data_IF_969909065900
#
_entry.id   IF_969909065900
#
_cell.length_a   1.000
_cell.length_b   1.000
_cell.length_c   1.000
_cell.angle_alpha   90.00
_cell.angle_beta   90.00
_cell.angle_gamma   90.00
#
_symmetry.space_group_name_H-M   'P 1'
#
loop_
_entity.id
_entity.type
_entity.pdbx_description
1 polymer ?
#
# COMPACT_ATOMS: atom_id res chain seq x y z
N UNK A 1 -30.51 -2.62 60.23
CA UNK A 1 -30.53 -3.05 58.54
C UNK A 1 -30.41 -1.93 57.66
N UNK A 2 -29.15 -2.33 56.86
CA UNK A 2 -28.82 -0.80 56.11
C UNK A 2 -28.79 -1.81 55.15
N UNK A 3 -30.38 -0.47 54.32
CA UNK A 3 -30.66 -0.43 52.82
C UNK A 3 -28.74 -0.22 52.19
N UNK A 4 -29.09 -1.36 51.08
CA UNK A 4 -28.01 -1.21 49.96
C UNK A 4 -29.01 -0.28 48.88
N UNK A 5 -28.45 1.04 48.90
CA UNK A 5 -28.56 1.56 47.59
C UNK A 5 -28.14 1.15 46.44
N UNK A 6 -29.46 0.63 45.76
CA UNK A 6 -29.45 0.37 44.33
C UNK A 6 -28.80 1.12 43.34
N UNK A 7 -27.60 0.74 42.80
CA UNK A 7 -27.00 1.53 41.65
C UNK A 7 -27.21 2.12 40.81
N UNK A 8 -27.95 3.16 40.32
CA UNK A 8 -28.38 3.85 39.23
C UNK A 8 -27.45 3.31 38.28
N UNK A 9 -27.67 2.55 37.38
CA UNK A 9 -27.32 2.23 36.11
C UNK A 9 -25.74 2.89 35.83
N UNK A 10 -24.65 2.22 35.80
CA UNK A 10 -23.58 2.83 35.26
C UNK A 10 -23.77 3.20 33.79
N UNK A 11 -23.57 4.14 33.17
CA UNK A 11 -23.39 4.41 31.65
C UNK A 11 -22.43 3.46 31.41
N UNK A 12 -22.59 2.41 30.36
CA UNK A 12 -21.35 2.07 29.71
C UNK A 12 -20.22 3.15 29.18
N UNK A 13 -18.69 3.18 29.76
CA UNK A 13 -18.04 3.89 28.81
C UNK A 13 -18.32 4.31 27.63
N UNK A 14 -17.69 5.18 27.10
CA UNK A 14 -18.30 5.45 25.73
C UNK A 14 -17.14 4.15 24.68
N UNK A 15 -17.60 3.75 23.35
CA UNK A 15 -17.03 2.95 22.72
C UNK A 15 -17.07 1.49 23.32
N UNK A 16 -17.88 1.15 24.51
CA UNK A 16 -17.93 0.13 25.18
C UNK A 16 -18.96 -0.97 24.51
N UNK A 17 -18.96 -2.06 23.75
CA UNK A 17 -20.12 -2.74 23.38
C UNK A 17 -20.80 -3.21 23.95
N UNK A 18 -22.37 -3.32 24.65
CA UNK A 18 -22.94 -3.82 25.49
C UNK A 18 -23.41 -5.01 25.10
N UNK A 19 -23.52 -6.00 25.85
CA UNK A 19 -23.84 -7.30 26.07
C UNK A 19 -24.54 -7.92 24.74
N UNK A 20 -26.33 -7.08 24.78
CA UNK A 20 -27.15 -7.66 24.12
C UNK A 20 -26.75 -6.86 22.20
N UNK A 21 -25.79 -6.78 22.21
CA UNK A 21 -25.32 -5.83 21.17
C UNK A 21 -24.06 -7.13 20.16
N UNK A 22 -22.98 -7.90 21.44
CA UNK A 22 -22.36 -8.85 20.51
C UNK A 22 -22.67 -9.67 19.67
N UNK A 23 -24.20 -10.31 19.98
CA UNK A 23 -25.26 -11.02 18.08
C UNK A 23 -24.73 -10.04 17.35
N UNK A 24 -25.18 -9.05 17.58
CA UNK A 24 -25.40 -7.94 15.99
C UNK A 24 -24.00 -7.76 15.50
N UNK A 25 -22.81 -8.19 15.86
CA UNK A 25 -21.64 -8.08 15.36
C UNK A 25 -21.30 -8.82 14.27
N UNK A 26 -21.87 -8.46 12.88
CA UNK A 26 -21.58 -9.22 11.25
C UNK A 26 -20.49 -9.62 11.23
N UNK A 27 -19.77 -10.59 10.98
CA UNK A 27 -17.91 -10.83 10.30
C UNK A 27 -18.50 -10.81 9.08
N UNK A 28 -17.85 -10.26 7.84
CA UNK A 28 -18.41 -10.25 6.55
C UNK A 28 -17.50 -11.37 6.32
N UNK A 29 -16.67 -11.76 6.54
CA UNK A 29 -15.66 -12.48 5.86
C UNK A 29 -15.67 -14.08 6.82
N UNK A 30 -15.99 -14.80 6.26
CA UNK A 30 -15.51 -15.94 6.57
C UNK A 30 -14.36 -16.86 6.49
N UNK A 31 -13.47 -16.88 7.24
CA UNK A 31 -12.08 -17.42 7.14
C UNK A 31 -12.32 -19.26 6.96
N UNK A 32 -11.59 -19.37 6.06
CA UNK A 32 -11.44 -21.03 6.10
C UNK A 32 -10.46 -21.84 6.85
N UNK A 33 -10.66 -22.84 7.41
CA UNK A 33 -9.68 -23.45 8.43
C UNK A 33 -8.35 -23.44 7.80
N UNK A 34 -8.10 -23.27 6.07
CA UNK A 34 -6.72 -22.95 5.77
C UNK A 34 -6.49 -21.62 5.08
N UNK A 35 -5.82 -20.70 4.99
CA UNK A 35 -5.52 -19.33 3.99
C UNK A 35 -4.81 -20.28 3.51
N UNK A 36 -5.39 -20.05 2.17
CA UNK A 36 -4.16 -20.78 0.92
C UNK A 36 -4.14 -19.58 -0.35
N UNK A 37 -3.02 -19.65 -1.58
CA UNK A 37 -2.99 -18.47 -2.39
C UNK A 37 -4.48 -18.44 -3.06
N UNK A 38 -4.97 -19.77 -3.20
CA UNK A 38 -6.19 -19.89 -4.44
C UNK A 38 -7.03 -19.39 -3.55
N UNK A 39 -7.07 -19.37 -1.96
CA UNK A 39 -8.73 -18.45 -1.53
C UNK A 39 -8.21 -17.52 -1.84
N UNK A 40 -6.88 -16.89 -1.29
CA UNK A 40 -6.40 -15.44 -1.00
C UNK A 40 -7.04 -14.93 -2.36
N UNK A 41 -6.58 -15.15 -3.31
CA UNK A 41 -6.14 -14.56 -4.62
C UNK A 41 -6.63 -15.13 -5.72
N UNK A 42 -6.62 -16.78 -6.00
CA UNK A 42 -6.50 -17.58 -7.09
C UNK A 42 -6.35 -16.66 -8.33
N UNK A 43 -7.51 -17.06 -9.35
CA UNK A 43 -7.46 -16.69 -10.43
C UNK A 43 -8.09 -14.91 -10.70
N UNK A 44 -8.28 -14.16 -9.44
CA UNK A 44 -8.28 -12.43 -9.50
C UNK A 44 -7.34 -12.32 -10.15
N UNK A 45 -7.71 -11.16 -11.26
CA UNK A 45 -7.09 -10.19 -11.82
C UNK A 45 -7.16 -8.67 -11.05
N UNK A 46 -7.26 -8.60 -10.16
CA UNK A 46 -7.77 -7.09 -9.72
C UNK A 46 -8.74 -6.09 -9.65
N UNK A 47 -9.98 -7.02 -10.73
CA UNK A 47 -11.12 -6.10 -11.07
C UNK A 47 -11.65 -5.37 -10.18
N UNK A 48 -12.53 -4.37 -9.78
CA UNK A 48 -12.71 -3.72 -9.12
C UNK A 48 -11.57 -2.78 -7.89
N UNK A 49 -10.79 -3.23 -8.11
CA UNK A 49 -9.58 -2.67 -6.81
C UNK A 49 -9.15 -1.17 -7.84
N UNK A 50 -8.89 -0.39 -7.04
CA UNK A 50 -8.07 0.70 -7.58
C UNK A 50 -6.46 1.08 -6.38
N UNK A 51 -5.59 1.12 -7.57
CA UNK A 51 -4.19 1.02 -6.54
C UNK A 51 -3.52 2.72 -7.10
N UNK A 52 -3.33 3.26 -6.38
CA UNK A 52 -1.74 4.55 -6.48
C UNK A 52 -1.31 4.17 -6.86
N UNK A 53 -0.41 4.88 -7.60
CA UNK A 53 1.29 4.65 -7.58
C UNK A 53 1.63 6.35 -7.07
N UNK A 54 2.50 6.14 -6.44
CA UNK A 54 2.45 7.78 -5.34
C UNK A 54 4.22 7.57 -5.50
N UNK A 55 4.59 8.55 -6.64
CA UNK A 55 6.04 8.43 -7.36
C UNK A 55 6.47 9.77 -7.83
N UNK A 56 7.09 9.69 -9.23
CA UNK A 56 8.09 10.39 -9.77
C UNK A 56 6.92 10.47 -11.44
N UNK A 57 5.55 10.11 -11.17
CA UNK A 57 4.76 10.07 -12.19
C UNK A 57 4.78 8.86 -13.03
N UNK A 58 4.02 8.33 -14.43
CA UNK A 58 3.78 7.71 -15.08
C UNK A 58 3.76 8.12 -16.61
N UNK A 59 4.62 7.42 -17.33
CA UNK A 59 4.40 7.44 -18.72
C UNK A 59 3.08 7.20 -19.27
N UNK A 60 2.97 7.98 -19.83
CA UNK A 60 1.49 7.72 -20.32
C UNK A 60 1.37 6.65 -21.66
N UNK A 61 0.51 6.02 -22.07
CA UNK A 61 0.45 5.02 -22.93
C UNK A 61 1.48 4.07 -23.02
N UNK A 62 2.31 4.02 -21.80
CA UNK A 62 3.33 2.79 -21.50
C UNK A 62 2.86 1.37 -21.92
N UNK A 63 3.09 0.44 -23.19
CA UNK A 63 2.43 -0.48 -23.41
C UNK A 63 2.38 -1.74 -22.61
N UNK A 64 3.75 -1.47 -21.59
CA UNK A 64 3.23 -2.66 -19.93
C UNK A 64 2.59 -2.22 -19.10
N UNK A 65 2.12 -0.66 -18.99
CA UNK A 65 1.27 -0.11 -18.35
C UNK A 65 -0.16 -0.24 -18.46
N UNK A 66 -0.45 0.45 -19.86
CA UNK A 66 -1.84 0.81 -20.55
C UNK A 66 -2.63 1.79 -19.47
N UNK A 67 -3.78 1.74 -19.63
CA UNK A 67 -4.49 3.59 -19.50
C UNK A 67 -4.63 3.69 -17.85
N UNK A 68 -4.07 4.83 -17.39
CA UNK A 68 -4.89 5.38 -15.91
C UNK A 68 -6.18 5.63 -15.92
N UNK A 69 -6.46 5.32 -14.67
CA UNK A 69 -7.63 6.55 -14.53
C UNK A 69 -7.93 7.69 -14.18
N UNK A 70 -6.49 8.28 -13.56
CA UNK A 70 -5.77 9.30 -13.29
C UNK A 70 -4.40 9.33 -13.29
N UNK A 71 -4.08 10.47 -13.74
CA UNK A 71 -2.54 11.10 -13.41
C UNK A 71 -2.64 13.06 -12.71
N UNK A 72 -1.95 13.10 -11.62
CA UNK A 72 -1.98 14.28 -11.45
C UNK A 72 -0.64 14.13 -10.70
N UNK A 73 -0.64 15.89 -10.69
CA UNK A 73 1.24 16.56 -10.17
C UNK A 73 0.64 16.93 -9.09
N UNK A 74 1.66 16.98 -7.89
CA UNK A 74 1.67 17.56 -6.32
C UNK A 74 2.35 18.73 -6.18
N UNK A 75 2.43 19.78 -6.48
CA UNK A 75 2.96 20.79 -6.23
C UNK A 75 2.17 21.75 -4.86
N UNK A 76 3.02 22.58 -4.22
CA UNK A 76 2.83 23.65 -2.87
C UNK A 76 2.81 25.25 -3.34
N UNK A 77 1.72 25.66 -3.11
CA UNK A 77 1.26 27.07 -3.03
C UNK A 77 2.91 27.97 -2.86
N UNK A 78 2.62 29.43 -2.34
CA UNK A 78 3.66 30.26 -1.65
C UNK A 78 2.75 30.33 -0.20
N UNK A 79 1.83 29.62 0.24
CA UNK A 79 1.60 29.43 1.78
C UNK A 79 1.15 28.09 2.03
N UNK A 80 2.28 27.12 1.51
CA UNK A 80 2.44 25.90 1.50
C UNK A 80 0.46 25.15 1.08
N UNK A 81 0.05 25.95 0.49
CA UNK A 81 -1.26 25.23 0.22
C UNK A 81 -1.06 24.26 -1.33
N UNK A 82 -2.19 23.04 -0.85
CA UNK A 82 -1.98 22.04 -1.45
C UNK A 82 -2.36 22.63 -3.17
N UNK A 83 -1.75 22.24 -4.30
CA UNK A 83 -2.11 22.46 -5.19
C UNK A 83 -2.20 21.19 -6.07
N UNK A 84 -3.05 20.63 -6.79
CA UNK A 84 -3.59 19.14 -7.05
C UNK A 84 -3.65 19.71 -9.15
N UNK A 85 -2.65 19.12 -9.52
CA UNK A 85 -2.82 19.81 -11.53
C UNK A 85 -2.57 18.02 -12.01
N UNK A 86 -3.30 18.73 -13.06
CA UNK A 86 -3.14 16.83 -14.38
C UNK A 86 -1.85 17.11 -14.07
N UNK A 87 -1.34 16.08 -14.88
CA UNK A 87 -0.18 15.47 -14.86
C UNK A 87 0.37 15.44 -16.38
N UNK A 88 0.59 16.44 -17.14
CA UNK A 88 0.32 16.54 -18.33
C UNK A 88 2.29 16.54 -18.43
N UNK A 89 3.22 16.25 -17.67
CA UNK A 89 4.58 16.04 -17.98
C UNK A 89 4.91 14.35 -17.82
N UNK A 90 4.08 13.65 -17.24
CA UNK A 90 4.18 12.28 -16.64
C UNK A 90 5.45 11.77 -16.04
N UNK A 91 5.95 10.63 -15.98
CA UNK A 91 7.03 10.41 -15.26
C UNK A 91 8.43 11.52 -15.75
N UNK A 92 8.99 11.51 -14.43
CA UNK A 92 10.61 12.25 -14.81
C UNK A 92 11.80 11.80 -14.86
N UNK A 93 11.19 10.46 -14.18
CA UNK A 93 12.64 9.77 -13.51
C UNK A 93 12.51 7.90 -14.50
N UNK A 94 11.18 7.29 -14.76
CA UNK A 94 11.06 6.01 -15.44
C UNK A 94 10.74 5.40 -14.32
N UNK A 95 10.63 5.92 -12.65
CA UNK A 95 10.44 4.70 -11.46
C UNK A 95 9.02 4.40 -11.45
N UNK A 96 7.96 5.52 -11.36
CA UNK A 96 6.96 5.01 -11.25
C UNK A 96 5.98 4.47 -12.34
N UNK A 97 6.71 4.79 -13.56
CA UNK A 97 6.55 3.86 -14.59
C UNK A 97 6.68 2.04 -14.40
N UNK A 98 7.85 2.35 -14.00
CA UNK A 98 8.25 0.73 -13.25
C UNK A 98 7.42 -0.21 -12.58
N UNK A 99 7.23 1.04 -11.22
CA UNK A 99 6.15 0.47 -10.44
C UNK A 99 5.03 0.29 -10.81
N UNK A 100 4.08 1.16 -11.88
CA UNK A 100 2.92 0.68 -12.04
C UNK A 100 3.21 -0.42 -13.33
N UNK A 101 3.69 -0.49 -13.95
CA UNK A 101 4.41 -1.72 -14.72
C UNK A 101 4.27 -3.24 -13.85
N UNK A 102 4.97 -3.20 -12.73
CA UNK A 102 5.08 -4.06 -12.12
C UNK A 102 3.67 -4.59 -11.80
N UNK A 103 2.36 -3.68 -10.83
CA UNK A 103 1.45 -3.48 -10.49
C UNK A 103 0.18 -4.21 -11.74
N UNK A 104 0.37 -3.66 -12.84
CA UNK A 104 -0.32 -3.96 -14.17
C UNK A 104 -0.07 -5.20 -14.50
N UNK A 105 1.04 -5.87 -14.32
CA UNK A 105 1.34 -7.21 -14.69
C UNK A 105 0.97 -8.22 -13.81
N UNK A 106 0.79 -7.89 -12.55
CA UNK A 106 0.11 -8.66 -11.56
C UNK A 106 -1.48 -8.99 -11.29
N UNK A 107 -1.98 -7.44 -11.48
CA UNK A 107 -3.12 -7.30 -11.73
C UNK A 107 -3.95 -6.36 -12.63
N UNK A 108 -4.11 -7.14 -13.87
CA UNK A 108 -4.37 -6.37 -15.22
C UNK A 108 -5.67 -5.70 -15.48
N UNK A 109 -6.50 -6.29 -14.58
CA UNK A 109 -7.85 -5.39 -14.65
C UNK A 109 -7.77 -4.46 -13.51
N UNK A 110 -6.90 -4.15 -12.42
CA UNK A 110 -6.96 -2.90 -11.90
C UNK A 110 -7.25 -1.94 -12.20
N UNK A 111 -8.04 -0.75 -11.62
CA UNK A 111 -7.96 0.73 -11.48
C UNK A 111 -6.55 1.37 -11.52
N UNK A 112 -5.84 1.92 -12.11
CA UNK A 112 -4.32 2.50 -11.90
C UNK A 112 -4.19 3.74 -11.68
N UNK A 113 -3.59 4.64 -10.83
CA UNK A 113 -3.55 6.05 -11.01
C UNK A 113 -2.22 6.34 -10.54
N UNK A 114 -2.29 7.49 -10.75
CA UNK A 114 -0.83 8.16 -10.62
C UNK A 114 -0.52 9.51 -9.67
N UNK A 115 -0.24 10.22 -9.09
CA UNK A 115 0.04 10.77 -8.10
C UNK A 115 1.68 10.91 -7.80
N UNK A 116 2.27 12.30 -8.90
CA UNK A 116 3.40 12.42 -8.94
C UNK A 116 3.72 13.45 -7.73
N UNK A 117 4.70 12.98 -6.57
CA UNK A 117 5.39 13.68 -5.79
C UNK A 117 6.62 13.55 -5.60
N UNK A 118 7.54 12.88 -6.90
CA UNK A 118 9.04 13.42 -7.37
C UNK A 118 9.16 14.23 -8.90
N UNK A 119 9.89 14.95 -8.64
CA UNK A 119 10.86 15.72 -9.63
C UNK A 119 11.93 14.88 -10.52
N UNK A 120 12.29 15.32 -11.77
CA UNK A 120 13.36 15.10 -11.94
C UNK A 120 14.59 14.55 -11.51
N UNK A 121 15.48 13.24 -11.24
CA UNK A 121 16.34 12.75 -10.15
C UNK A 121 16.18 12.36 -8.83
N UNK A 122 14.64 12.00 -8.59
CA UNK A 122 14.29 11.40 -7.61
C UNK A 122 13.79 12.66 -6.72
N UNK A 123 13.74 14.19 -7.20
CA UNK A 123 13.87 15.25 -6.11
C UNK A 123 12.31 15.66 -5.79
N UNK A 124 12.48 15.56 -4.52
CA UNK A 124 11.07 16.13 -3.79
C UNK A 124 11.19 16.61 -2.22
N UNK A 125 10.25 17.72 -2.43
CA UNK A 125 10.39 17.89 -0.70
C UNK A 125 9.14 17.12 0.37
N UNK A 126 9.45 17.01 1.59
CA UNK A 126 8.90 16.61 2.62
C UNK A 126 7.74 17.02 2.49
N UNK A 127 7.19 18.42 2.28
CA UNK A 127 5.64 18.66 2.57
C UNK A 127 5.00 18.39 0.91
N UNK A 128 5.42 18.32 0.00
CA UNK A 128 4.87 17.15 -1.16
C UNK A 128 4.71 16.21 -1.39
N UNK A 129 5.43 15.26 -0.11
CA UNK A 129 5.01 13.97 -0.04
C UNK A 129 3.86 13.58 1.01
N UNK A 130 4.05 14.58 1.95
CA UNK A 130 2.82 14.72 2.68
C UNK A 130 1.45 14.97 2.14
N UNK A 131 1.52 15.67 1.41
CA UNK A 131 0.05 16.26 0.44
C UNK A 131 -0.46 15.68 -0.58
N UNK A 132 0.70 15.07 -1.27
CA UNK A 132 0.69 13.59 -2.07
C UNK A 132 0.27 12.77 -1.31
N UNK A 133 0.30 12.09 -0.35
CA UNK A 133 -0.29 10.96 0.12
C UNK A 133 -1.34 11.37 1.23
N UNK A 134 -1.66 12.85 1.67
CA UNK A 134 -2.76 13.12 2.20
C UNK A 134 -3.89 13.46 1.28
N UNK A 135 -4.06 13.54 -0.10
CA UNK A 135 -4.53 13.83 -1.53
C UNK A 135 -5.00 12.20 -1.56
N UNK A 136 -4.10 10.95 -1.59
CA UNK A 136 -4.21 9.83 -2.29
C UNK A 136 -5.08 9.26 -1.13
N UNK A 137 -5.33 9.40 0.30
CA UNK A 137 -5.69 8.97 0.62
C UNK A 137 -7.38 9.47 1.05
N UNK A 138 -7.17 10.28 0.80
CA UNK A 138 -8.79 11.24 0.62
C UNK A 138 -9.28 10.98 -0.90
N UNK A 139 -8.63 10.21 -1.81
CA UNK A 139 -9.35 9.87 -2.58
C UNK A 139 -9.91 8.23 -2.77
N UNK A 140 -9.81 7.97 -1.57
CA UNK A 140 -10.19 6.57 -1.45
C UNK A 140 -9.66 5.27 -2.22
N UNK A 141 -8.38 5.42 -2.36
CA UNK A 141 -7.63 4.08 -2.99
C UNK A 141 -7.30 2.75 -1.87
N UNK A 142 -7.74 1.91 -2.68
CA UNK A 142 -7.64 0.59 -1.96
C UNK A 142 -6.45 0.16 -1.71
N UNK A 143 -5.77 1.06 -2.64
CA UNK A 143 -3.75 0.26 -2.05
C UNK A 143 -3.11 1.64 -2.76
N UNK A 144 -2.17 1.98 -1.89
CA UNK A 144 -1.16 2.88 -2.25
C UNK A 144 0.05 2.52 -2.12
N UNK A 145 0.80 2.24 -3.31
CA UNK A 145 1.92 1.87 -3.54
C UNK A 145 3.02 3.47 -3.10
N UNK A 146 4.04 3.33 -2.22
CA UNK A 146 4.92 4.05 -2.06
C UNK A 146 6.35 3.34 -1.84
N UNK A 147 6.79 3.36 -3.37
CA UNK A 147 8.30 3.04 -3.37
C UNK A 147 9.29 3.75 -3.24
N UNK A 148 9.19 4.57 -2.15
CA UNK A 148 9.87 5.78 -1.58
C UNK A 148 9.87 6.40 -0.33
N UNK A 149 10.21 6.70 0.72
CA UNK A 149 11.04 7.22 1.97
C UNK A 149 11.44 8.42 2.15
N UNK A 150 11.66 8.50 3.56
CA UNK A 150 12.32 10.27 3.91
C UNK A 150 12.76 9.59 5.10
N UNK A 151 14.08 9.93 5.50
CA UNK A 151 14.95 9.95 6.61
C UNK A 151 15.11 11.64 7.52
N UNK A 152 13.45 12.02 7.01
CA UNK A 152 13.65 13.68 8.07
C UNK A 152 12.73 13.45 8.73
N UNK A 153 12.99 13.10 9.86
CA UNK A 153 12.27 13.01 11.48
C UNK A 153 11.41 13.61 11.74
N UNK A 154 11.14 15.33 10.83
CA UNK A 154 9.91 16.49 11.31
C UNK A 154 8.90 15.78 10.65
N UNK A 155 8.95 15.10 9.55
CA UNK A 155 7.78 14.42 9.09
C UNK A 155 7.36 13.22 9.68
N UNK A 156 8.10 12.16 10.58
CA UNK A 156 7.49 11.01 10.61
C UNK A 156 6.07 11.20 11.73
N UNK A 157 5.68 12.22 12.64
CA UNK A 157 4.75 12.45 13.20
C UNK A 157 3.27 12.28 12.05
N UNK A 158 3.60 13.32 11.08
CA UNK A 158 2.28 13.47 10.56
C UNK A 158 2.24 12.14 9.06
N UNK A 159 3.27 11.74 8.39
CA UNK A 159 3.25 10.46 8.03
C UNK A 159 2.71 9.67 8.61
N UNK A 160 2.90 9.36 10.60
CA UNK A 160 2.05 7.97 11.20
C UNK A 160 0.66 8.93 11.12
N UNK A 161 0.17 9.88 11.11
CA UNK A 161 -0.88 10.18 11.18
C UNK A 161 -1.92 9.75 10.38
N UNK A 162 -0.77 10.37 8.87
CA UNK A 162 -1.42 9.89 7.26
C UNK A 162 -1.64 8.26 7.00
N UNK A 163 -1.03 7.80 7.57
CA UNK A 163 -1.01 6.04 7.71
C UNK A 163 -1.95 5.07 8.50
N UNK A 164 -2.21 6.04 9.40
CA UNK A 164 -3.24 5.98 10.34
C UNK A 164 -4.21 5.91 9.76
N UNK A 165 -4.92 7.57 9.83
CA UNK A 165 -5.65 7.70 8.61
C UNK A 165 -5.86 7.00 7.12
N UNK A 166 -4.94 6.49 6.93
CA UNK A 166 -5.54 5.43 5.85
C UNK A 166 -5.89 4.24 6.17
N UNK A 167 -5.07 3.59 7.38
CA UNK A 167 -5.72 2.05 7.61
C UNK A 167 -7.32 2.46 8.14
N UNK A 168 -7.77 3.38 8.96
CA UNK A 168 -8.68 3.01 9.87
C UNK A 168 -10.02 3.63 8.19
N UNK A 169 -9.47 4.30 7.19
CA UNK A 169 -10.23 4.05 6.00
C UNK A 169 -10.20 3.02 4.86
N UNK A 170 -9.60 2.01 5.75
CA UNK A 170 -9.53 0.54 4.47
C UNK A 170 -8.68 0.83 3.69
N UNK A 171 -7.90 2.09 3.52
CA UNK A 171 -6.60 1.89 2.62
C UNK A 171 -5.37 1.12 2.97
N UNK A 172 -4.66 0.69 2.24
CA UNK A 172 -3.56 -0.05 2.45
C UNK A 172 -2.60 0.85 1.65
N UNK A 173 -1.27 0.94 2.84
CA UNK A 173 -0.28 1.71 2.39
C UNK A 173 0.86 0.29 2.68
N UNK A 174 1.19 0.54 1.01
CA UNK A 174 2.09 -0.58 0.93
C UNK A 174 3.71 0.56 0.84
N UNK A 175 4.86 0.68 1.61
CA UNK A 175 6.17 1.22 1.36
C UNK A 175 7.15 0.59 1.50
N UNK A 176 8.36 0.77 0.80
CA UNK A 176 9.14 0.46 0.28
C UNK A 176 10.65 1.02 1.77
N UNK A 177 11.23 -0.99 1.89
CA UNK A 177 12.34 0.04 2.83
C UNK A 177 13.26 0.52 2.33
N UNK A 178 14.13 1.04 3.01
CA UNK A 178 15.18 2.04 2.62
C UNK A 178 16.15 1.10 2.02
N UNK A 179 17.15 1.54 0.80
CA UNK A 179 18.07 0.56 -0.08
C UNK A 179 19.32 0.65 0.99
N UNK A 180 19.66 1.49 1.98
CA UNK A 180 20.56 2.03 2.91
C UNK A 180 20.30 1.74 4.25
N UNK A 181 20.97 1.01 4.92
CA UNK A 181 20.11 0.83 6.16
C UNK A 181 20.50 1.57 7.01
N UNK A 182 19.27 3.12 6.91
CA UNK A 182 18.93 4.06 7.71
C UNK A 182 17.33 3.83 7.85
N UNK A 183 17.47 4.08 9.17
CA UNK A 183 16.00 5.08 9.60
C UNK A 183 15.40 5.60 8.49
N UNK A 184 13.96 5.25 7.69
CA UNK A 184 13.01 6.48 7.00
C UNK A 184 11.75 6.03 7.05
N UNK A 185 11.13 6.65 7.30
CA UNK A 185 9.71 6.66 7.03
C UNK A 185 8.92 6.70 5.56
N UNK A 186 7.47 6.57 5.50
CA UNK A 186 6.58 5.35 6.22
C UNK A 186 6.73 4.04 6.71
N UNK A 187 7.52 3.60 5.64
CA UNK A 187 7.53 1.95 6.00
C UNK A 187 8.06 0.66 7.42
N UNK A 188 8.25 2.27 8.70
CA UNK A 188 8.59 1.77 9.66
C UNK A 188 7.05 1.48 11.01
N UNK A 189 6.03 2.57 10.27
CA UNK A 189 5.18 2.44 11.02
C UNK A 189 4.26 0.87 10.92
N UNK A 190 3.59 0.37 12.17
CA UNK A 190 2.83 -0.63 12.12
C UNK A 190 1.56 -0.56 11.09
N UNK A 191 0.82 0.41 10.77
CA UNK A 191 -0.19 0.61 10.27
C UNK A 191 0.22 0.50 8.28
N UNK A 192 1.40 0.67 7.80
CA UNK A 192 1.93 0.11 7.10
C UNK A 192 2.92 -1.14 6.68
N UNK A 193 2.38 -1.76 5.23
CA UNK A 193 2.78 -2.93 4.76
C UNK A 193 4.44 -2.85 4.40
N UNK A 194 5.35 -3.14 5.48
CA UNK A 194 6.88 -2.88 4.49
C UNK A 194 7.62 -3.96 4.03
N UNK A 195 8.46 -3.61 2.98
CA UNK A 195 8.69 -4.14 1.35
C UNK A 195 10.50 -3.90 1.43
N UNK A 196 11.03 -5.06 1.57
CA UNK A 196 12.10 -5.56 1.09
C UNK A 196 12.49 -6.10 -0.52
N UNK A 197 13.66 -6.71 -0.79
CA UNK A 197 13.52 -7.43 -1.75
C UNK A 197 14.25 -8.83 -1.56
N UNK A 198 13.56 -9.45 -2.58
CA UNK A 198 14.47 -10.46 -2.66
C UNK A 198 14.81 -11.28 -4.33
N UNK A 199 15.42 -12.15 -4.62
CA UNK A 199 16.07 -12.40 -5.84
C UNK A 199 15.79 -13.74 -6.73
N UNK A 200 14.10 -14.09 -5.94
CA UNK A 200 13.39 -15.21 -6.57
C UNK A 200 12.29 -14.79 -7.94
N UNK A 201 12.89 -15.49 -8.74
CA UNK A 201 11.85 -15.01 -10.39
C UNK A 201 10.65 -14.70 -10.40
N UNK A 202 9.78 -15.60 -9.40
CA UNK A 202 8.58 -15.65 -9.69
C UNK A 202 7.98 -14.05 -8.55
N UNK A 203 7.05 -13.91 -9.77
CA UNK A 203 6.73 -12.52 -9.03
C UNK A 203 5.37 -12.80 -8.13
N UNK A 204 4.90 -13.56 -7.99
CA UNK A 204 3.79 -14.30 -6.43
C UNK A 204 5.06 -14.76 -5.72
N UNK A 205 5.90 -15.02 -5.62
CA UNK A 205 6.54 -15.61 -4.40
C UNK A 205 7.09 -14.17 -3.43
N UNK A 206 6.82 -14.49 -2.00
CA UNK A 206 7.26 -13.16 -1.35
C UNK A 206 7.34 -14.41 -0.02
N UNK A 207 8.07 -13.97 0.82
CA UNK A 207 8.60 -13.98 2.29
C UNK A 207 7.97 -12.89 3.40
N UNK A 208 7.36 -14.08 4.61
CA UNK A 208 7.39 -13.06 5.71
C UNK A 208 8.70 -13.53 6.82
N UNK A 209 9.07 -11.74 7.11
CA UNK A 209 10.34 -11.32 7.98
C UNK A 209 9.57 -11.36 9.47
N UNK A 210 10.05 -12.87 10.47
CA UNK A 210 9.74 -12.67 11.80
C UNK A 210 10.44 -11.98 12.63
N UNK A 211 11.78 -10.77 11.71
CA UNK A 211 12.92 -9.87 12.60
C UNK A 211 12.46 -9.10 12.11
N UNK A 212 11.27 -8.19 12.82
CA UNK A 212 10.69 -6.49 12.09
C UNK A 212 12.53 -5.78 11.62
N UNK A 213 12.30 -4.47 11.46
CA UNK A 213 10.94 -3.67 10.99
C UNK A 213 10.70 -4.41 9.80
N UNK A 214 11.32 -4.20 8.81
CA UNK A 214 10.96 -5.15 7.21
C UNK A 214 10.06 -6.24 7.90
N UNK A 215 8.51 -6.41 7.43
CA UNK A 215 7.50 -7.59 7.54
C UNK A 215 7.63 -8.29 6.43
N UNK A 216 7.79 -7.78 5.27
CA UNK A 216 7.79 -8.95 3.58
C UNK A 216 9.12 -8.58 2.72
N UNK A 217 9.11 -9.53 1.89
CA UNK A 217 10.30 -9.62 1.23
C UNK A 217 9.58 -9.96 -0.27
N UNK A 218 9.76 -9.23 -1.21
CA UNK A 218 8.96 -9.26 -2.45
C UNK A 218 10.33 -9.43 -3.49
N UNK A 219 9.54 -9.65 -5.04
CA UNK A 219 10.86 -9.78 -5.62
C UNK A 219 11.30 -8.08 -6.47
N UNK A 220 12.72 -8.19 -5.87
CA UNK A 220 12.94 -6.44 -6.26
C UNK A 220 14.43 -6.73 -6.13
N UNK A 221 14.97 -7.80 -7.10
CA UNK A 221 16.15 -7.84 -7.99
C UNK A 221 16.14 -8.26 -9.02
N UNK A 222 17.22 -7.82 -9.84
CA UNK A 222 17.07 -8.23 -11.65
C UNK A 222 15.56 -8.37 -12.00
N UNK A 223 14.95 -7.48 -12.07
CA UNK A 223 13.32 -7.65 -12.41
C UNK A 223 13.60 -6.38 -13.62
N UNK A 224 12.53 -6.75 -14.60
CA UNK A 224 12.63 -6.18 -16.11
C UNK A 224 11.24 -5.86 -15.87
N UNK A 225 11.68 -4.03 -16.08
CA UNK A 225 10.33 -3.26 -15.69
C UNK A 225 9.76 -2.32 -16.66
N UNK A 226 8.49 -1.41 -17.30
CA UNK A 226 8.72 -1.16 -17.97
C UNK A 226 9.65 0.50 -17.66
N UNK A 227 9.99 1.35 -18.62
CA UNK A 227 10.81 2.56 -18.36
C UNK A 227 10.66 3.49 -19.39
N UNK A 228 10.94 4.68 -19.41
CA UNK A 228 10.75 6.27 -19.95
C UNK A 228 11.37 5.66 -21.78
N UNK A 229 10.45 5.90 -22.30
CA UNK A 229 11.16 5.99 -24.02
C UNK A 229 10.01 4.78 -24.45
N UNK A 230 8.95 4.02 -23.55
CA UNK A 230 8.08 2.72 -23.88
C UNK A 230 8.85 1.81 -23.87
N UNK A 231 10.05 1.80 -23.05
CA UNK A 231 11.59 0.64 -23.33
C UNK A 231 11.23 0.08 -22.01
N UNK A 232 12.03 -1.31 -21.82
CA UNK A 232 12.06 -1.72 -20.65
C UNK A 232 14.03 -1.95 -19.96
N UNK A 233 14.10 -1.86 -18.70
CA UNK A 233 15.18 -1.81 -18.47
C UNK A 233 14.90 -2.73 -17.39
N UNK A 234 16.48 -3.32 -17.04
CA UNK A 234 16.88 -4.36 -15.44
C UNK A 234 17.10 -3.71 -14.81
N UNK A 235 16.17 -3.62 -13.41
CA UNK A 235 16.80 -3.05 -12.26
C UNK A 235 17.03 -3.59 -11.36
N UNK A 236 17.44 -3.18 -9.57
CA UNK A 236 17.03 -3.57 -8.52
C UNK A 236 17.40 -2.66 -7.46
N UNK A 237 16.38 -3.23 -6.46
CA UNK A 237 15.92 -2.25 -5.61
C UNK A 237 14.40 -2.56 -4.60
N UNK A 238 14.26 -2.41 -2.95
CA UNK A 238 13.31 -2.37 -3.00
C UNK A 238 12.15 -1.40 -3.00
N UNK A 239 12.31 -0.94 -3.63
CA UNK A 239 11.21 0.02 -4.60
C UNK A 239 10.50 -0.58 -5.47
N UNK A 240 11.24 -1.46 -6.01
CA UNK A 240 10.60 -2.87 -6.95
C UNK A 240 10.17 -3.82 -6.33
N UNK A 241 10.57 -4.48 -5.28
CA UNK A 241 9.95 -5.31 -4.53
C UNK A 241 8.37 -4.70 -3.95
N UNK A 242 8.06 -3.88 -3.72
CA UNK A 242 7.26 -3.18 -2.88
C UNK A 242 5.95 -2.72 -4.28
N UNK A 243 5.94 -2.61 -5.41
CA UNK A 243 4.41 -2.76 -6.39
C UNK A 243 4.39 -4.30 -6.55
N UNK A 244 5.29 -5.29 -6.58
CA UNK A 244 4.81 -6.63 -6.31
C UNK A 244 4.06 -6.80 -4.76
N UNK A 245 4.09 -6.60 -4.07
CA UNK A 245 3.15 -6.29 -2.78
C UNK A 245 1.84 -5.92 -2.76
N UNK A 246 2.27 -4.66 -3.84
CA UNK A 246 0.88 -3.93 -3.78
C UNK A 246 -0.12 -4.39 -4.78
N UNK A 247 0.69 -4.93 -5.82
CA UNK A 247 -0.64 -6.01 -7.26
C UNK A 247 -0.78 -7.29 -6.08
N UNK A 248 -0.17 -8.06 -5.56
CA UNK A 248 -0.77 -9.01 -4.58
C UNK A 248 -1.97 -8.55 -3.83
N UNK A 249 -1.52 -6.96 -3.15
CA UNK A 249 -3.12 -6.76 -2.06
C UNK A 249 -3.99 -6.58 -2.80
N UNK A 250 -3.96 -5.86 -3.87
CA UNK A 250 -5.03 -5.38 -5.17
C UNK A 250 -5.39 -6.67 -5.62
N UNK A 251 -4.79 -8.33 -6.29
CA UNK A 251 -5.43 -9.26 -6.32
C UNK A 251 -6.69 -9.87 -5.24
N UNK A 252 -5.89 -10.04 -3.99
CA UNK A 252 -6.75 -10.36 -2.19
C UNK A 252 -7.67 -9.06 -2.75
N UNK A 253 -8.16 -8.09 -2.19
CA UNK A 253 -9.09 -6.74 -1.72
C UNK A 253 -9.99 -7.26 -3.44
N UNK A 254 -9.53 -7.57 -4.14
CA UNK A 254 -10.63 -7.46 -5.88
C UNK A 254 -11.31 -9.01 -5.41
N UNK A 255 -10.90 -9.57 -4.67
CA UNK A 255 -11.45 -11.03 -3.84
C UNK A 255 -12.54 -10.82 -2.86
N UNK A 256 -11.78 -10.12 -2.08
CA UNK A 256 -12.28 -10.29 -0.69
C UNK A 256 -12.00 -8.45 -0.29
N UNK A 257 -13.10 -7.62 -0.83
CA UNK A 257 -13.57 -6.29 -1.06
C UNK A 257 -13.43 -6.17 0.43
N UNK A 258 -13.96 -6.87 1.46
CA UNK A 258 -14.82 -6.61 3.14
C UNK A 258 -13.37 -6.40 4.22
N UNK A 259 -12.15 -7.38 3.31
CA UNK A 259 -10.69 -7.35 4.37
C UNK A 259 -10.44 -5.81 4.89
N UNK A 260 -10.27 -5.93 5.85
CA UNK A 260 -9.57 -4.75 6.90
C UNK A 260 -8.31 -5.10 6.52
N UNK A 261 -7.51 -3.65 6.49
CA UNK A 261 -6.10 -3.63 6.46
C UNK A 261 -5.06 -4.77 7.16
N UNK A 262 -5.71 -4.96 8.56
CA UNK A 262 -5.61 -6.04 9.42
C UNK A 262 -5.68 -7.61 9.30
N UNK A 263 -7.02 -7.88 8.37
CA UNK A 263 -6.74 -8.85 7.74
C UNK A 263 -6.38 -9.19 6.85
N UNK A 264 -5.86 -7.92 5.90
CA UNK A 264 -4.88 -8.60 4.65
C UNK A 264 -3.95 -8.86 4.92
N UNK A 265 -2.92 -8.11 5.61
CA UNK A 265 -1.67 -8.29 6.30
C UNK A 265 -2.00 -9.92 7.22
N UNK A 266 -2.94 -10.38 7.47
CA UNK A 266 -2.68 -11.72 8.07
C UNK A 266 -2.88 -12.50 6.86
N UNK A 267 -3.44 -12.20 5.61
CA UNK A 267 -3.84 -13.09 4.57
C UNK A 267 -2.42 -12.88 4.04
N UNK A 268 -1.66 -11.83 3.87
CA UNK A 268 -0.19 -12.21 3.30
C UNK A 268 0.65 -13.19 4.13
N UNK A 269 0.40 -13.10 6.02
CA UNK A 269 1.45 -13.71 6.86
C UNK A 269 0.99 -15.56 6.07
N UNK A 270 -0.38 -15.64 6.18
CA UNK A 270 -0.45 -16.74 6.16
C UNK A 270 -0.22 -17.30 4.60
N UNK A 271 -0.44 -16.49 3.64
CA UNK A 271 0.03 -16.96 2.38
C UNK A 271 1.62 -17.06 1.89
N UNK A 272 2.49 -16.29 2.58
CA UNK A 272 3.88 -16.18 2.48
C UNK A 272 4.45 -17.52 1.94
N UNK A 273 5.78 -17.60 1.15
CA UNK A 273 6.22 -18.71 0.92
C UNK A 273 6.89 -19.75 1.94
N UNK A 274 7.46 -18.75 3.04
CA UNK A 274 7.65 -19.47 4.22
C UNK A 274 7.08 -19.94 5.19
N UNK A 275 5.79 -19.58 5.31
CA UNK A 275 4.87 -19.59 6.64
C UNK A 275 4.00 -21.10 6.39
N UNK A 276 3.29 -20.93 5.38
CA UNK A 276 2.56 -21.83 4.79
C UNK A 276 3.68 -22.96 4.37
N UNK A 277 3.66 -23.82 5.38
CA UNK A 277 4.74 -24.73 5.27
C UNK A 277 4.36 -25.88 3.89
N UNK A 278 4.95 -25.92 3.09
CA UNK A 278 5.33 -26.94 1.93
C UNK A 278 3.88 -27.71 1.69
N UNK A 279 3.34 -27.75 0.16
CA UNK A 279 2.93 -28.73 -0.85
C UNK A 279 1.80 -28.53 -1.35
#
# INVERSE_FOLDING_TARGET
>A
MSEVAAHAGESLPAWSLPSDAVDRISLPVHWPDRVTREWAWGDSKGAGTRVCILDSGVEPGHPLVGDLESAVAISLGEKDELIVSEDEEGDLSGHGTACAGIVRALAPECGLASVRVLGAGFTGTGGVLLAGLRYAVEQGFDVINMSLSTTKKPFAAVLHELADSAYFRRTVLVASAHNMPVESYPWRFSSVISVGSHEEPDPVTFFYNPSPPVEFFGRGVNVRVAWLGKRSAVVSGNSFATPHIAGICALIMAKHPELTPFQLKSVLYLTASNVGGGS
#
